data_IF_695852117954
#
_entry.id   IF_695852117954
#
_cell.length_a   1.000
_cell.length_b   1.000
_cell.length_c   1.000
_cell.angle_alpha   90.00
_cell.angle_beta   90.00
_cell.angle_gamma   90.00
#
_symmetry.space_group_name_H-M   'P 1'
#
loop_
_entity.id
_entity.type
_entity.pdbx_description
1 polymer ?
#
# COMPACT_ATOMS: atom_id res chain seq x y z
N UNK A 1 11.91 2.63 14.64
CA UNK A 1 10.88 2.48 13.80
C UNK A 1 9.88 2.98 13.18
N UNK A 2 9.72 4.43 13.71
CA UNK A 2 8.57 5.20 12.81
C UNK A 2 9.24 5.75 11.31
N UNK A 3 10.63 5.53 11.20
CA UNK A 3 10.95 5.76 10.01
C UNK A 3 10.71 5.00 8.63
N UNK A 4 10.70 3.58 9.05
CA UNK A 4 9.69 1.96 8.53
C UNK A 4 8.64 2.71 7.85
N UNK A 5 7.47 2.91 8.65
CA UNK A 5 6.59 3.09 8.35
C UNK A 5 6.04 4.53 7.24
N UNK A 6 6.68 5.57 7.20
CA UNK A 6 6.95 6.66 6.18
C UNK A 6 7.36 6.54 5.31
N UNK A 7 8.83 5.34 5.57
CA UNK A 7 9.30 5.15 4.24
C UNK A 7 8.07 4.00 3.38
N UNK A 8 7.22 3.19 3.66
CA UNK A 8 6.56 2.03 3.37
C UNK A 8 5.45 2.97 2.31
N UNK A 9 4.59 4.06 3.66
CA UNK A 9 3.57 4.76 3.01
C UNK A 9 4.20 6.07 1.96
N UNK A 10 5.59 6.51 2.14
CA UNK A 10 5.94 7.48 0.87
C UNK A 10 6.15 6.45 -0.42
N UNK A 11 6.59 5.34 -0.57
CA UNK A 11 6.84 4.52 -1.51
C UNK A 11 5.31 4.15 -2.02
N UNK A 12 4.69 3.77 -1.45
CA UNK A 12 2.75 3.25 -2.03
C UNK A 12 2.69 4.50 -2.56
N UNK A 13 2.75 6.07 -1.81
CA UNK A 13 1.83 6.88 -2.69
C UNK A 13 2.88 7.62 -3.71
N UNK A 14 4.01 7.33 -3.56
CA UNK A 14 4.56 7.47 -5.15
C UNK A 14 4.50 6.76 -6.12
N UNK A 15 4.16 5.58 -5.78
CA UNK A 15 3.74 4.35 -6.73
C UNK A 15 2.32 4.77 -7.16
N UNK A 16 1.58 4.97 -6.63
CA UNK A 16 0.41 5.57 -7.14
C UNK A 16 0.32 6.59 -7.69
N UNK A 17 1.19 8.13 -7.46
CA UNK A 17 1.52 8.92 -8.22
C UNK A 17 1.85 8.54 -9.46
N UNK A 18 3.16 8.07 -9.77
CA UNK A 18 3.60 7.56 -10.92
C UNK A 18 3.19 6.68 -11.90
N UNK A 19 2.22 5.54 -11.19
CA UNK A 19 1.80 4.26 -12.38
C UNK A 19 -0.23 4.70 -12.23
N UNK A 20 -0.57 4.86 -11.18
CA UNK A 20 -2.29 4.66 -11.41
C UNK A 20 -2.50 5.87 -11.86
N UNK A 21 -1.87 6.83 -12.16
CA UNK A 21 -3.09 8.09 -13.06
C UNK A 21 -3.74 8.40 -11.95
N UNK A 22 -3.83 8.32 -10.71
CA UNK A 22 -5.13 8.68 -9.72
C UNK A 22 -5.22 10.05 -9.56
N UNK A 23 -6.78 9.97 -9.23
CA UNK A 23 -6.76 11.45 -9.24
C UNK A 23 -6.82 11.86 -7.86
N UNK A 24 -7.12 10.97 -7.37
CA UNK A 24 -7.67 10.87 -5.37
C UNK A 24 -6.55 10.03 -4.72
N UNK A 25 -5.44 9.84 -4.10
CA UNK A 25 -5.27 9.13 -2.98
C UNK A 25 -5.41 9.51 -1.72
N UNK A 26 -5.87 8.86 -1.12
CA UNK A 26 -6.52 8.60 0.61
C UNK A 26 -5.38 7.49 1.24
N UNK A 27 -5.01 8.28 2.12
CA UNK A 27 -4.29 7.42 3.46
C UNK A 27 -4.85 7.26 4.65
N UNK A 28 -5.21 6.31 5.83
CA UNK A 28 -5.75 6.39 6.72
C UNK A 28 -5.58 5.20 7.76
N UNK A 29 -5.52 5.83 8.95
CA UNK A 29 -4.94 4.79 9.96
C UNK A 29 -6.44 4.02 10.63
N UNK A 30 -6.16 3.02 10.81
CA UNK A 30 -7.02 2.54 11.61
C UNK A 30 -6.48 1.54 12.74
N UNK A 31 -6.91 1.76 14.53
CA UNK A 31 -6.71 0.89 15.29
C UNK A 31 -7.80 -0.15 15.56
N UNK A 32 -7.55 -1.54 15.57
CA UNK A 32 -8.38 -2.48 15.53
C UNK A 32 -8.27 -2.75 17.16
N UNK A 33 -9.51 -3.29 17.74
CA UNK A 33 -9.52 -3.72 19.36
C UNK A 33 -8.79 -4.59 19.77
N UNK A 34 -7.97 -5.23 19.07
CA UNK A 34 -6.98 -6.03 19.64
C UNK A 34 -5.68 -5.60 19.75
N UNK A 35 -5.59 -4.41 19.68
CA UNK A 35 -4.31 -3.30 19.14
C UNK A 35 -3.58 -3.35 18.35
N UNK A 36 -4.06 -4.04 17.25
CA UNK A 36 -3.28 -3.94 15.53
C UNK A 36 -3.51 -2.58 14.77
N UNK A 37 -2.30 -1.76 14.65
CA UNK A 37 -3.13 -0.82 13.80
C UNK A 37 -2.73 -1.23 12.28
N UNK A 38 -3.57 -0.73 11.13
CA UNK A 38 -3.51 -0.92 9.81
C UNK A 38 -3.64 0.43 8.96
N UNK A 39 -2.45 0.25 8.26
CA UNK A 39 -2.44 1.72 7.63
C UNK A 39 -3.17 1.32 6.10
N UNK A 40 -4.18 1.93 5.27
CA UNK A 40 -4.39 2.18 4.15
C UNK A 40 -4.11 2.89 3.54
N UNK A 41 -3.71 2.51 2.30
CA UNK A 41 -3.29 3.80 1.22
C UNK A 41 -4.28 3.37 -0.05
N UNK A 42 -5.27 3.98 -0.65
CA UNK A 42 -6.01 4.26 -1.64
C UNK A 42 -5.20 5.10 -2.43
N UNK A 43 -5.74 4.42 -3.80
CA UNK A 43 -5.71 5.25 -5.26
C UNK A 43 -7.39 4.75 -5.88
N UNK A 44 -7.64 5.93 -6.73
CA UNK A 44 -8.64 5.45 -7.98
C UNK A 44 -8.32 5.23 -9.25
N UNK A 45 -6.98 5.00 -9.31
CA UNK A 45 -6.30 5.32 -10.27
C UNK A 45 -6.28 3.98 -11.21
N UNK A 46 -5.58 3.52 -12.41
CA UNK A 46 -5.63 2.27 -12.98
C UNK A 46 -5.09 0.84 -12.34
N UNK A 47 -3.92 1.83 -12.01
CA UNK A 47 -3.18 0.51 -10.79
C UNK A 47 -1.66 0.52 -11.05
N UNK A 48 -0.76 0.57 -10.30
CA UNK A 48 0.42 -0.25 -10.50
C UNK A 48 0.54 -1.37 -11.53
N UNK A 49 0.91 -1.58 -12.30
CA UNK A 49 1.02 -2.71 -13.31
C UNK A 49 1.20 -3.94 -13.01
N UNK A 50 0.70 -4.75 -13.44
CA UNK A 50 0.67 -6.36 -13.15
C UNK A 50 1.73 -6.56 -12.37
N UNK A 51 1.78 -7.47 -11.69
CA UNK A 51 2.47 -8.41 -10.97
C UNK A 51 3.71 -9.53 -11.70
N UNK A 52 3.71 -9.40 -13.22
CA UNK A 52 4.17 -9.95 -14.84
C UNK A 52 5.24 -9.28 -15.21
N UNK A 53 5.45 -7.52 -14.89
CA UNK A 53 6.13 -6.65 -15.42
C UNK A 53 7.92 -7.15 -15.11
N UNK A 54 8.49 -7.59 -15.46
CA UNK A 54 9.98 -7.92 -15.01
C UNK A 54 11.05 -6.83 -15.25
N UNK A 55 10.42 -5.76 -14.72
CA UNK A 55 11.71 -4.82 -14.26
C UNK A 55 11.26 -3.48 -13.47
N UNK A 56 10.56 -2.98 -12.05
CA UNK A 56 10.14 -2.54 -11.48
C UNK A 56 9.71 -2.81 -9.66
N UNK A 57 9.69 -4.42 -9.31
CA UNK A 57 9.61 -4.28 -8.23
C UNK A 57 10.50 -4.24 -6.77
N UNK A 58 11.53 -3.50 -7.09
CA UNK A 58 12.31 -2.97 -5.42
C UNK A 58 11.81 -2.42 -4.92
N UNK A 59 10.59 -1.73 -5.09
CA UNK A 59 9.86 -0.80 -4.44
C UNK A 59 8.55 -1.80 -3.14
N UNK A 60 8.42 -2.63 -4.19
CA UNK A 60 7.32 -3.41 -3.48
C UNK A 60 8.08 -4.35 -2.74
N UNK A 61 9.12 -4.93 -2.72
CA UNK A 61 10.21 -5.89 -2.21
C UNK A 61 10.34 -5.16 -1.16
N UNK A 62 10.97 -3.90 -1.00
CA UNK A 62 11.85 -2.65 -0.04
C UNK A 62 10.85 -2.95 1.09
N UNK A 63 9.42 -2.38 0.68
CA UNK A 63 8.58 -2.26 1.44
C UNK A 63 8.13 -3.23 2.24
N UNK A 64 7.76 -4.31 1.84
CA UNK A 64 7.58 -5.43 2.37
C UNK A 64 8.83 -6.35 3.25
N UNK A 65 9.76 -6.01 3.35
CA UNK A 65 11.24 -6.20 4.23
C UNK A 65 11.04 -4.98 4.99
N UNK A 66 10.35 -3.74 4.81
CA UNK A 66 10.28 -3.17 6.21
C UNK A 66 9.31 -3.34 6.85
N UNK A 67 8.07 -3.43 6.47
CA UNK A 67 6.92 -3.95 6.97
C UNK A 67 7.42 -5.61 8.01
N UNK A 68 8.12 -6.57 7.41
CA UNK A 68 8.57 -7.49 8.22
C UNK A 68 9.59 -6.90 9.21
N UNK A 69 10.44 -6.10 9.20
CA UNK A 69 11.40 -5.04 10.44
C UNK A 69 10.13 -4.73 11.02
N UNK A 70 9.33 -4.22 10.56
CA UNK A 70 8.34 -3.91 11.90
C UNK A 70 7.03 -4.79 12.47
N UNK A 71 7.66 -6.04 12.40
CA UNK A 71 6.88 -6.89 12.83
C UNK A 71 5.21 -6.58 12.18
N UNK A 72 4.95 -6.66 11.06
CA UNK A 72 3.90 -6.02 10.31
C UNK A 72 3.87 -6.67 8.68
N UNK A 73 2.43 -6.74 8.27
CA UNK A 73 2.48 -7.64 6.94
C UNK A 73 1.80 -6.46 6.11
N UNK A 74 2.31 -6.01 5.07
CA UNK A 74 2.01 -5.43 3.60
C UNK A 74 1.00 -6.61 2.48
N UNK A 75 0.00 -6.18 2.45
CA UNK A 75 -1.29 -6.52 1.48
C UNK A 75 -1.28 -5.82 0.67
N UNK A 76 -1.29 -6.03 -0.86
CA UNK A 76 -1.80 -5.23 -1.92
C UNK A 76 -2.95 -6.31 -2.57
N UNK A 77 -4.14 -5.43 -2.53
CA UNK A 77 -5.59 -5.57 -3.55
C UNK A 77 -6.22 -4.79 -4.40
N UNK A 78 -6.34 -5.07 -5.20
CA UNK A 78 -7.62 -4.42 -6.05
C UNK A 78 -9.05 -5.06 -5.60
N UNK A 79 -9.64 -4.30 -5.04
CA UNK A 79 -11.48 -4.14 -4.51
C UNK A 79 -12.15 -4.72 -5.32
N UNK A 80 -12.21 -6.38 -5.54
CA UNK A 80 -13.25 -6.92 -6.81
C UNK A 80 -14.76 -7.33 -6.65
N UNK A 81 -15.24 -6.41 -5.69
CA UNK A 81 -16.66 -5.94 -6.09
C UNK A 81 -16.79 -4.83 -4.99
N UNK A 82 -17.53 -4.17 -5.40
CA UNK A 82 -18.76 -2.86 -4.80
C UNK A 82 -17.47 -1.19 -4.68
N UNK A 83 -16.39 -1.65 -4.76
CA UNK A 83 -15.43 -0.18 -5.24
C UNK A 83 -15.31 0.81 -6.72
N UNK A 84 -15.06 1.72 -6.84
CA UNK A 84 -15.19 2.27 -8.07
C UNK A 84 -13.88 1.43 -8.89
N UNK A 85 -13.93 0.72 -10.19
CA UNK A 85 -13.22 -0.10 -10.77
C UNK A 85 -11.64 0.65 -11.12
N UNK A 86 -10.82 0.07 -10.59
CA UNK A 86 -9.60 0.56 -10.15
C UNK A 86 -9.33 1.18 -8.91
N UNK A 87 -9.49 1.24 -8.14
CA UNK A 87 -9.13 1.26 -7.06
C UNK A 87 -8.40 0.28 -6.67
N UNK A 88 -6.76 0.42 -5.90
CA UNK A 88 -5.78 0.31 -5.34
C UNK A 88 -5.58 0.15 -4.22
N UNK A 89 -5.27 -0.74 -3.18
CA UNK A 89 -5.31 -0.62 -1.90
C UNK A 89 -3.77 -1.26 -1.39
N UNK A 90 -2.95 -0.85 -0.40
CA UNK A 90 -2.10 -1.16 0.29
C UNK A 90 -2.65 -1.05 1.61
N UNK A 91 -2.26 -2.08 2.23
CA UNK A 91 -3.01 -2.22 4.07
C UNK A 91 -1.23 -2.70 4.74
N UNK A 92 -0.84 -1.86 5.67
CA UNK A 92 0.17 -2.37 6.74
C UNK A 92 -0.16 -2.91 7.74
N UNK A 93 -0.45 -3.96 8.54
CA UNK A 93 -0.87 -4.25 9.37
C UNK A 93 0.37 -4.33 10.45
N UNK A 94 0.29 -4.08 11.55
CA UNK A 94 1.49 -3.72 12.91
C UNK A 94 1.05 -3.63 13.75
N UNK A 95 2.04 -4.30 15.42
CA UNK A 95 1.18 -3.97 16.99
C UNK A 95 2.33 -2.71 17.15
#
# INVERSE_FOLDING_TARGET
MQVHLLQIVREAVLNAIKHASATEIAVSCVTAPDGNHTVYIRDNGVGIGEPNEPTGHYGLNIMRERAERLSGTLNFSQPSGGGTPGQHQFSLIGR
#
